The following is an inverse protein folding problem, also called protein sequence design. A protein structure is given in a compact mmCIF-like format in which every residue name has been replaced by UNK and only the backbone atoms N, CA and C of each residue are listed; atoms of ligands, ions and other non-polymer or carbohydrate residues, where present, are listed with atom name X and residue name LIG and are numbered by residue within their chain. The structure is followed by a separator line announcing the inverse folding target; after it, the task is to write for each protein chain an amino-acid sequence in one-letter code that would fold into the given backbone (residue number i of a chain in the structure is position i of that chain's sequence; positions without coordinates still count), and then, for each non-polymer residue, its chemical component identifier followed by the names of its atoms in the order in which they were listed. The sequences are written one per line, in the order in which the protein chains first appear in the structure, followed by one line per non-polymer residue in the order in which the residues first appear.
data_IF_582474140490
#
_entry.id   IF_582474140490
#
_cell.length_a   1.000
_cell.length_b   1.000
_cell.length_c   1.000
_cell.angle_alpha   90.00
_cell.angle_beta   90.00
_cell.angle_gamma   90.00
#
_symmetry.space_group_name_H-M   'P 1'
#
loop_
_entity.id
_entity.type
_entity.pdbx_description
1 polymer ?
#
# COMPACT_ATOMS: atom_id res chain seq x y z
N UNK A 1 -46.66 52.37 38.70
CA UNK A 1 -45.78 50.75 38.74
C UNK A 1 -46.84 49.52 38.56
N UNK A 2 -46.16 49.46 37.24
CA UNK A 2 -46.26 47.69 36.39
C UNK A 2 -45.03 47.54 35.90
N UNK A 3 -44.15 47.22 35.68
CA UNK A 3 -43.36 46.43 35.16
C UNK A 3 -43.36 46.03 34.16
N UNK A 4 -43.38 46.42 32.43
CA UNK A 4 -43.37 45.93 31.36
C UNK A 4 -42.12 44.54 31.57
N UNK A 5 -42.22 43.30 31.27
CA UNK A 5 -40.86 42.70 31.35
C UNK A 5 -40.57 42.20 29.86
N UNK A 6 -39.49 42.77 29.19
CA UNK A 6 -39.53 42.21 27.78
C UNK A 6 -38.24 41.10 27.61
N UNK A 7 -38.77 40.09 27.20
CA UNK A 7 -37.93 39.10 27.27
C UNK A 7 -37.11 39.02 26.25
N UNK A 8 -35.68 38.91 26.01
CA UNK A 8 -35.06 38.81 24.70
C UNK A 8 -35.10 37.60 24.82
N UNK A 9 -35.20 36.69 23.44
CA UNK A 9 -34.92 34.97 23.42
C UNK A 9 -33.89 35.55 22.67
N UNK A 10 -32.62 35.08 22.87
CA UNK A 10 -31.29 35.11 22.25
C UNK A 10 -31.42 34.08 21.72
N UNK A 11 -31.41 34.08 20.08
CA UNK A 11 -30.79 33.17 19.26
C UNK A 11 -29.28 32.55 18.92
N UNK A 12 -29.45 31.93 19.71
CA UNK A 12 -28.00 31.14 19.01
C UNK A 12 -27.63 30.87 18.22
N UNK A 13 -27.20 31.26 16.98
CA UNK A 13 -26.61 30.76 15.85
C UNK A 13 -26.00 29.94 16.09
N UNK A 14 -25.97 28.65 16.12
CA UNK A 14 -24.04 27.52 15.98
C UNK A 14 -24.08 28.09 14.93
N UNK A 15 -23.10 28.80 14.14
CA UNK A 15 -22.08 28.08 13.27
C UNK A 15 -21.08 27.40 13.24
N UNK A 16 -21.72 25.93 12.14
CA UNK A 16 -20.88 25.35 11.94
C UNK A 16 -19.85 25.55 11.24
N UNK A 17 -18.69 25.77 12.13
CA UNK A 17 -17.36 26.09 11.58
C UNK A 17 -16.60 24.87 10.67
N UNK A 18 -16.77 25.11 9.17
CA UNK A 18 -16.28 23.73 8.56
C UNK A 18 -14.46 23.86 9.17
N UNK A 19 -14.13 22.69 9.90
CA UNK A 19 -12.20 23.19 10.42
C UNK A 19 -11.89 23.46 8.61
N UNK A 20 -11.00 24.51 9.46
CA UNK A 20 -10.12 24.91 9.00
C UNK A 20 -8.82 24.41 8.91
N UNK A 21 -8.11 23.13 8.73
CA UNK A 21 -7.03 22.51 8.82
C UNK A 21 -6.09 22.62 7.32
N UNK A 22 -6.27 23.59 6.41
CA UNK A 22 -5.51 24.36 5.76
C UNK A 22 -4.88 25.59 5.84
N UNK A 23 -4.79 25.98 7.16
CA UNK A 23 -4.08 27.17 6.61
C UNK A 23 -2.50 26.82 7.66
N UNK A 24 -1.20 27.44 6.50
CA UNK A 24 0.11 27.23 6.74
C UNK A 24 0.64 25.73 6.16
N UNK A 25 0.55 25.64 5.05
CA UNK A 25 1.25 24.79 4.49
C UNK A 25 2.30 25.69 3.47
N UNK A 26 3.78 25.66 4.17
CA UNK A 26 4.34 26.46 3.21
C UNK A 26 4.97 25.65 2.10
N UNK A 27 5.09 26.26 1.55
CA UNK A 27 5.12 25.37 -0.61
C UNK A 27 6.23 25.51 -0.55
N UNK A 28 7.96 25.11 -0.64
CA UNK A 28 8.95 25.67 -0.87
C UNK A 28 8.67 26.35 -2.26
N UNK A 29 9.99 27.57 -2.55
CA UNK A 29 9.99 27.42 -3.53
C UNK A 29 11.33 27.73 -3.86
N UNK A 30 12.14 26.62 -3.86
CA UNK A 30 13.18 26.74 -4.25
C UNK A 30 13.40 25.99 -5.39
N UNK A 31 14.59 26.48 -6.28
CA UNK A 31 15.14 25.98 -7.35
C UNK A 31 15.41 24.61 -7.77
N UNK A 32 14.17 23.37 -8.47
CA UNK A 32 14.94 22.07 -8.58
C UNK A 32 15.52 22.13 -9.70
N UNK A 33 16.32 20.93 -10.12
CA UNK A 33 17.16 20.61 -10.77
C UNK A 33 16.59 19.86 -12.12
N UNK A 34 14.85 19.48 -11.37
CA UNK A 34 14.33 18.81 -12.93
C UNK A 34 13.31 19.94 -12.95
N UNK A 35 12.45 19.82 -14.33
CA UNK A 35 11.19 21.13 -14.23
C UNK A 35 10.29 19.89 -13.76
N UNK A 36 9.47 20.52 -12.86
CA UNK A 36 8.30 19.66 -12.74
C UNK A 36 7.46 20.43 -12.63
N UNK A 37 6.24 20.02 -13.66
CA UNK A 37 4.92 20.68 -13.86
C UNK A 37 3.52 20.31 -13.30
N UNK A 38 2.95 20.89 -12.75
CA UNK A 38 1.65 20.27 -12.41
C UNK A 38 0.28 20.16 -13.28
N UNK A 39 -0.33 19.10 -13.34
CA UNK A 39 -1.75 18.88 -14.06
C UNK A 39 -2.46 19.84 -13.29
N UNK A 40 -3.79 20.42 -14.71
CA UNK A 40 -4.65 21.85 -14.14
C UNK A 40 -5.25 21.31 -13.20
N UNK A 41 -5.57 20.54 -12.79
CA UNK A 41 -6.23 19.67 -11.59
C UNK A 41 -6.11 19.18 -9.82
N UNK A 42 -4.45 19.98 -10.86
CA UNK A 42 -3.67 19.69 -9.17
C UNK A 42 -3.75 18.09 -8.20
N UNK A 43 -3.98 16.97 -8.69
CA UNK A 43 -3.99 15.87 -8.82
C UNK A 43 -2.53 15.39 -8.74
N UNK A 44 -2.05 15.45 -10.04
CA UNK A 44 -0.90 14.38 -10.84
C UNK A 44 0.38 15.72 -10.82
N UNK A 45 1.53 15.40 -11.40
CA UNK A 45 2.80 16.23 -11.66
C UNK A 45 3.88 14.93 -12.37
N UNK A 46 4.38 16.05 -12.85
CA UNK A 46 5.35 15.35 -13.92
C UNK A 46 6.74 16.19 -13.86
N UNK A 47 7.55 14.83 -13.65
CA UNK A 47 9.03 15.37 -13.15
C UNK A 47 9.74 14.83 -14.92
N UNK A 48 10.15 16.10 -15.58
CA UNK A 48 10.99 16.07 -16.97
C UNK A 48 12.15 15.64 -16.65
N UNK A 49 12.80 14.50 -17.12
CA UNK A 49 14.79 13.89 -16.92
C UNK A 49 15.06 14.20 -18.00
N UNK A 50 16.65 14.75 -18.76
CA UNK A 50 17.21 14.09 -19.43
C UNK A 50 17.00 12.87 -20.33
N UNK A 51 17.20 12.91 -21.32
CA UNK A 51 17.15 11.63 -22.25
C UNK A 51 17.75 10.38 -21.83
N UNK A 52 18.89 11.15 -21.33
CA UNK A 52 19.99 10.67 -20.95
C UNK A 52 19.74 9.45 -19.60
N UNK A 53 19.33 10.23 -18.79
CA UNK A 53 19.40 9.99 -17.20
C UNK A 53 18.03 9.19 -17.16
N UNK A 54 16.82 9.92 -17.97
CA UNK A 54 16.18 8.32 -17.98
C UNK A 54 15.60 7.03 -18.25
N UNK A 55 16.43 7.24 -19.80
CA UNK A 55 17.05 5.68 -20.15
C UNK A 55 18.07 5.17 -19.32
N UNK A 56 19.10 5.75 -18.28
CA UNK A 56 19.71 4.82 -17.44
C UNK A 56 18.43 4.73 -16.32
N UNK A 57 17.69 5.49 -16.01
CA UNK A 57 16.52 5.32 -14.87
C UNK A 57 15.85 3.89 -14.97
N UNK A 58 15.35 3.77 -16.32
CA UNK A 58 14.36 2.58 -17.19
C UNK A 58 15.70 1.08 -17.17
N UNK A 59 16.70 1.45 -17.44
CA UNK A 59 17.76 0.35 -17.86
C UNK A 59 18.49 -0.36 -16.71
N UNK A 60 18.64 0.60 -16.26
CA UNK A 60 19.71 0.08 -14.84
C UNK A 60 18.60 0.30 -13.57
N UNK A 61 17.49 -0.08 -13.60
CA UNK A 61 16.56 0.35 -12.35
C UNK A 61 17.07 0.92 -11.43
N UNK A 62 16.84 1.94 -11.90
CA UNK A 62 16.94 3.93 -10.79
C UNK A 62 16.26 3.66 -9.86
N UNK A 63 15.47 3.31 -9.42
CA UNK A 63 14.38 3.48 -8.28
C UNK A 63 15.03 2.48 -7.04
N UNK A 64 15.99 1.49 -7.28
CA UNK A 64 16.30 0.56 -6.71
C UNK A 64 17.78 0.79 -6.32
N UNK A 65 18.33 1.32 -7.25
CA UNK A 65 19.43 2.62 -6.40
C UNK A 65 18.99 3.65 -5.56
N UNK A 66 19.62 3.47 -4.06
CA UNK A 66 19.38 4.57 -3.18
C UNK A 66 19.60 5.63 -3.04
N UNK A 67 21.08 6.18 -3.75
CA UNK A 67 20.91 7.61 -4.63
C UNK A 67 20.58 8.16 -4.82
N UNK A 68 20.13 7.76 -6.53
CA UNK A 68 19.20 8.21 -7.37
C UNK A 68 18.09 8.63 -7.07
N UNK A 69 17.00 7.43 -6.31
CA UNK A 69 15.81 7.71 -5.56
C UNK A 69 15.54 8.55 -4.82
N UNK A 70 16.67 8.66 -3.49
CA UNK A 70 16.77 10.10 -2.99
C UNK A 70 17.09 11.30 -3.17
N UNK A 71 18.16 11.52 -4.68
CA UNK A 71 17.85 12.54 -5.62
C UNK A 71 16.73 13.36 -6.01
N UNK A 72 16.04 12.48 -6.52
CA UNK A 72 14.88 12.63 -7.32
C UNK A 72 13.81 13.34 -5.95
N UNK A 73 13.57 12.51 -4.79
CA UNK A 73 12.77 12.92 -3.57
C UNK A 73 13.45 14.04 -3.09
N UNK A 74 14.27 14.60 -3.04
CA UNK A 74 15.07 15.64 -2.59
C UNK A 74 14.19 16.90 -3.67
N UNK A 75 14.66 16.56 -5.04
CA UNK A 75 14.58 17.70 -5.41
C UNK A 75 13.11 17.66 -5.47
N UNK A 76 11.96 16.98 -5.32
CA UNK A 76 10.57 17.37 -5.23
C UNK A 76 10.13 18.25 -4.14
N UNK A 77 11.08 17.68 -2.95
CA UNK A 77 10.77 18.33 -1.84
C UNK A 77 10.95 20.11 -1.88
N UNK A 78 11.90 20.42 -2.62
CA UNK A 78 12.24 21.81 -2.93
C UNK A 78 10.93 22.33 -3.51
N UNK A 79 10.21 21.81 -3.84
CA UNK A 79 8.71 22.47 -4.31
C UNK A 79 7.61 21.91 -3.69
N UNK A 80 7.34 20.95 -2.98
CA UNK A 80 5.92 20.48 -3.00
C UNK A 80 6.57 20.55 -0.77
N UNK A 81 5.33 20.92 -0.13
CA UNK A 81 5.33 20.90 1.39
C UNK A 81 5.27 19.46 1.55
N UNK A 82 6.36 19.40 3.14
CA UNK A 82 5.97 17.85 3.55
C UNK A 82 4.82 17.63 3.96
N UNK A 83 4.27 17.01 3.64
CA UNK A 83 2.78 16.94 3.70
C UNK A 83 2.10 15.40 3.27
N UNK A 84 3.24 15.00 2.73
CA UNK A 84 2.28 13.40 2.25
C UNK A 84 3.02 12.04 2.81
N UNK A 85 2.29 11.31 3.17
CA UNK A 85 3.08 10.04 3.87
C UNK A 85 3.45 9.33 2.56
N UNK A 86 3.11 9.28 1.19
CA UNK A 86 3.53 8.32 0.27
C UNK A 86 3.92 9.21 -0.98
N UNK A 87 4.94 9.02 -1.43
CA UNK A 87 5.33 9.81 -3.14
C UNK A 87 5.39 8.32 -3.76
N UNK A 88 4.44 8.69 -5.02
CA UNK A 88 4.75 7.55 -5.77
C UNK A 88 5.64 7.71 -7.54
N UNK A 89 6.48 7.74 -7.79
CA UNK A 89 6.58 7.64 -9.05
C UNK A 89 6.01 6.48 -10.24
N UNK A 90 5.44 7.03 -11.26
CA UNK A 90 4.74 6.53 -12.26
C UNK A 90 5.67 6.45 -13.31
N UNK A 91 6.20 5.42 -13.92
CA UNK A 91 6.95 5.65 -15.64
C UNK A 91 5.99 5.83 -16.61
N UNK A 92 6.70 7.00 -17.38
CA UNK A 92 5.72 7.31 -18.52
C UNK A 92 5.99 6.05 -19.43
N UNK A 93 5.45 5.01 -19.42
CA UNK A 93 5.63 4.02 -20.31
C UNK A 93 4.42 3.23 -20.27
N UNK A 94 4.52 2.51 -21.76
CA UNK A 94 2.54 2.03 -21.68
C UNK A 94 2.65 0.36 -20.94
N UNK A 95 3.84 0.10 -20.57
CA UNK A 95 3.94 -1.76 -20.40
C UNK A 95 5.19 -1.38 -19.29
N UNK A 96 5.65 -2.53 -18.50
CA UNK A 96 7.22 -2.68 -17.76
C UNK A 96 8.42 -2.65 -18.68
N UNK A 97 9.28 -1.62 -18.43
CA UNK A 97 10.83 -1.57 -19.33
C UNK A 97 11.14 -2.96 -19.40
N UNK A 98 12.35 -3.72 -20.06
CA UNK A 98 12.42 -4.81 -20.24
C UNK A 98 13.35 -5.07 -19.37
N UNK A 99 14.55 -4.37 -19.20
CA UNK A 99 15.13 -4.77 -17.00
C UNK A 99 14.87 -4.16 -16.13
N UNK A 100 13.49 -4.09 -16.06
CA UNK A 100 12.79 -3.31 -14.67
C UNK A 100 12.08 -5.44 -14.88
N UNK A 101 12.41 -5.48 -13.39
CA UNK A 101 11.93 -7.56 -13.09
C UNK A 101 10.28 -7.14 -12.52
N UNK A 102 9.53 -5.76 -11.74
CA UNK A 102 8.84 -5.47 -11.33
C UNK A 102 8.01 -5.10 -11.55
N UNK A 103 6.13 -5.11 -11.36
CA UNK A 103 5.57 -4.29 -11.82
C UNK A 103 5.10 -3.23 -10.98
N UNK A 104 5.24 -2.89 -10.08
CA UNK A 104 5.42 -2.04 -8.83
C UNK A 104 6.81 -2.36 -7.34
N UNK A 105 7.13 -1.08 -7.09
CA UNK A 105 7.87 -1.62 -5.56
C UNK A 105 7.73 -0.30 -4.92
N UNK A 106 7.45 -0.99 -3.73
CA UNK A 106 7.49 0.20 -2.54
C UNK A 106 9.10 -0.21 -1.50
N UNK A 107 9.42 0.98 -1.27
CA UNK A 107 10.64 1.26 -0.24
C UNK A 107 10.65 1.89 0.92
N UNK A 108 10.45 1.62 2.34
CA UNK A 108 9.85 2.02 3.21
C UNK A 108 10.90 3.39 4.03
N UNK A 109 10.22 4.06 4.05
CA UNK A 109 11.45 5.37 4.56
C UNK A 109 11.11 5.68 6.04
N UNK A 110 10.22 5.45 6.65
CA UNK A 110 10.02 5.93 8.21
C UNK A 110 8.91 4.85 8.69
N UNK A 111 9.14 4.02 9.42
CA UNK A 111 8.13 3.08 10.34
C UNK A 111 8.17 3.59 11.58
N UNK A 112 7.28 4.13 12.14
CA UNK A 112 6.79 4.86 13.51
C UNK A 112 5.95 3.66 14.46
N UNK A 113 5.43 2.43 13.84
CA UNK A 113 4.68 1.64 14.08
C UNK A 113 5.06 0.40 15.07
N UNK A 114 4.77 0.03 16.02
CA UNK A 114 5.00 -1.03 16.77
C UNK A 114 4.09 -1.91 16.82
N UNK A 115 4.03 -3.81 17.32
CA UNK A 115 3.71 -4.85 16.56
C UNK A 115 3.71 -5.11 15.29
N UNK A 116 3.91 -5.02 14.28
CA UNK A 116 4.09 -5.23 12.82
C UNK A 116 5.22 -6.14 12.67
N UNK A 117 6.24 -6.50 13.33
CA UNK A 117 7.07 -7.08 12.98
C UNK A 117 8.60 -6.24 12.58
N UNK A 118 8.16 -5.10 12.55
CA UNK A 118 9.26 -4.03 11.46
C UNK A 118 9.65 -3.67 12.62
N UNK A 119 10.85 -3.18 12.43
CA UNK A 119 11.66 -1.86 13.89
C UNK A 119 11.57 -0.88 13.39
N UNK A 120 11.08 0.08 14.64
CA UNK A 120 10.87 1.48 14.49
C UNK A 120 12.41 2.06 13.65
N UNK A 121 12.37 3.21 13.19
CA UNK A 121 13.26 3.38 12.11
C UNK A 121 12.67 4.81 11.55
N UNK A 122 13.77 5.70 11.33
CA UNK A 122 13.08 7.01 10.18
C UNK A 122 14.44 7.74 9.71
N UNK A 123 14.15 7.14 8.01
CA UNK A 123 15.56 7.65 7.15
C UNK A 123 14.55 9.58 6.73
N UNK A 124 13.22 9.88 6.93
CA UNK A 124 12.88 10.78 5.68
C UNK A 124 13.92 11.66 5.93
N UNK A 125 14.57 12.45 6.60
CA UNK A 125 15.37 13.30 5.86
C UNK A 125 16.75 13.28 4.96
N UNK A 126 16.70 11.79 4.92
CA UNK A 126 17.72 11.84 3.75
C UNK A 126 16.59 11.74 2.07
N UNK A 127 15.76 11.77 2.03
CA UNK A 127 14.79 11.96 1.52
C UNK A 127 13.91 13.46 0.91
N UNK A 128 14.91 14.02 1.59
CA UNK A 128 14.29 15.26 1.90
C UNK A 128 12.85 16.02 2.52
N UNK A 129 12.08 14.91 3.48
CA UNK A 129 11.18 15.08 4.46
C UNK A 129 11.79 15.17 5.33
N UNK A 130 10.96 16.38 6.15
CA UNK A 130 10.92 16.53 8.13
C UNK A 130 9.72 15.74 8.68
N UNK A 131 10.23 14.37 8.34
CA UNK A 131 9.19 13.57 8.85
C UNK A 131 8.11 12.71 9.00
N UNK A 132 7.45 13.20 7.92
CA UNK A 132 5.79 12.92 7.53
C UNK A 132 5.76 11.76 6.12
N UNK A 133 7.31 11.67 5.68
CA UNK A 133 7.16 10.72 4.25
C UNK A 133 7.86 9.05 5.32
N UNK A 134 6.46 8.20 4.66
CA UNK A 134 6.41 6.95 5.56
C UNK A 134 6.91 5.84 4.24
N UNK A 135 7.11 5.95 3.12
CA UNK A 135 7.37 5.01 1.84
C UNK A 135 6.84 5.92 0.37
N UNK A 136 8.25 5.43 -0.29
CA UNK A 136 8.06 6.33 -1.48
C UNK A 136 7.90 4.47 -2.42
N UNK A 137 7.29 4.62 -3.88
CA UNK A 137 6.91 3.75 -4.36
C UNK A 137 7.16 4.16 -6.28
N UNK A 138 7.82 3.02 -6.47
CA UNK A 138 7.66 2.91 -8.23
C UNK A 138 6.37 2.37 -9.15
N UNK A 139 5.68 2.85 -9.67
CA UNK A 139 4.89 1.46 -10.69
C UNK A 139 5.56 2.27 -11.98
N UNK A 140 5.51 0.67 -12.75
CA UNK A 140 6.68 0.57 -14.17
C UNK A 140 5.77 1.11 -15.25
N UNK A 141 4.46 1.63 -15.06
CA UNK A 141 4.27 2.03 -16.64
C UNK A 141 3.10 2.68 -16.06
N UNK A 142 1.92 3.59 -17.33
CA UNK A 142 1.65 4.55 -17.07
C UNK A 142 0.23 4.61 -16.02
N UNK A 143 -0.04 3.43 -16.22
CA UNK A 143 -1.90 2.58 -15.59
C UNK A 143 -1.37 2.38 -14.28
N UNK A 144 -0.58 1.90 -14.26
CA UNK A 144 -0.14 0.89 -13.00
C UNK A 144 -0.23 0.89 -11.65
N UNK A 145 -0.71 2.64 -11.74
CA UNK A 145 -1.95 2.49 -10.33
C UNK A 145 -3.30 1.60 -10.27
N UNK A 146 -3.82 1.62 -11.64
CA UNK A 146 -5.35 1.45 -11.52
C UNK A 146 -4.76 -0.42 -11.90
N UNK A 147 -4.08 -0.63 -13.24
CA UNK A 147 -3.79 -1.55 -13.80
C UNK A 147 -2.95 -2.94 -12.97
N UNK A 148 -2.16 -2.05 -11.99
CA UNK A 148 -0.87 -2.48 -11.93
C UNK A 148 -1.13 -2.76 -10.07
N UNK A 149 -0.15 -3.36 -9.48
CA UNK A 149 -0.15 -3.91 -7.80
C UNK A 149 -0.48 -2.53 -7.03
N UNK A 150 -0.94 -1.63 -7.46
CA UNK A 150 -0.72 -0.33 -5.88
C UNK A 150 -0.80 -0.54 -4.98
N UNK A 151 -2.07 -1.66 -4.64
CA UNK A 151 -2.38 -2.42 -3.62
C UNK A 151 -1.46 -3.14 -2.60
N UNK A 152 -1.03 -4.38 -3.38
CA UNK A 152 0.12 -5.02 -2.97
C UNK A 152 1.24 -4.23 -2.48
N UNK A 153 1.87 -3.11 -3.16
CA UNK A 153 2.64 -2.43 -2.78
C UNK A 153 2.69 -1.88 -1.79
N UNK A 154 1.70 -1.03 -1.45
CA UNK A 154 1.21 -0.36 -0.52
C UNK A 154 0.93 -0.93 0.96
N UNK A 155 -0.14 -2.56 0.80
CA UNK A 155 0.51 -3.62 1.79
C UNK A 155 1.26 -3.97 2.52
N UNK A 156 2.87 -3.41 1.87
CA UNK A 156 4.42 -3.76 2.46
C UNK A 156 5.03 -2.71 2.91
N UNK A 157 3.76 -1.83 3.30
CA UNK A 157 4.22 -0.48 4.29
C UNK A 157 3.88 -1.04 5.96
N UNK A 158 3.30 -2.32 6.03
CA UNK A 158 2.73 -2.64 7.11
C UNK A 158 2.67 -3.98 7.21
N UNK A 159 2.61 -4.80 6.65
CA UNK A 159 1.89 -6.32 6.64
C UNK A 159 3.28 -7.16 6.23
N UNK A 160 3.19 -8.40 7.58
CA UNK A 160 4.13 -9.42 7.16
C UNK A 160 5.74 -9.44 7.58
N UNK A 161 5.83 -8.94 8.65
CA UNK A 161 7.43 -8.41 9.00
C UNK A 161 7.71 -9.88 9.66
N UNK A 162 6.91 -10.19 10.40
CA UNK A 162 7.07 -11.06 12.03
C UNK A 162 6.50 -12.18 12.39
N UNK A 163 6.16 -12.90 11.10
CA UNK A 163 5.14 -14.08 10.98
C UNK A 163 6.00 -15.09 9.99
N UNK A 164 6.63 -16.25 10.32
CA UNK A 164 7.09 -16.67 9.58
C UNK A 164 6.22 -17.79 8.59
N UNK A 165 6.40 -17.18 7.52
CA UNK A 165 5.79 -17.53 6.18
C UNK A 165 6.52 -18.62 5.13
N UNK A 166 5.90 -19.59 4.65
CA UNK A 166 6.58 -20.18 3.72
C UNK A 166 6.41 -20.23 2.24
N UNK A 167 7.04 -20.37 1.34
CA UNK A 167 6.83 -20.64 -0.14
C UNK A 167 7.62 -21.77 -0.81
N UNK A 168 7.15 -22.72 -2.06
CA UNK A 168 8.06 -23.49 -2.80
C UNK A 168 8.25 -22.53 -3.89
N UNK A 169 9.16 -23.13 -4.82
CA UNK A 169 9.79 -23.18 -5.98
C UNK A 169 8.92 -23.82 -7.54
N UNK A 170 8.63 -24.76 -6.66
CA UNK A 170 8.16 -25.82 -7.86
C UNK A 170 6.55 -26.59 -7.63
N UNK A 171 6.08 -27.00 -8.31
CA UNK A 171 5.18 -28.53 -7.58
C UNK A 171 6.28 -29.81 -7.92
N UNK A 172 5.14 -30.77 -6.95
CA UNK A 172 6.25 -32.25 -6.82
C UNK A 172 5.81 -32.57 -5.66
N UNK A 173 6.88 -33.57 -5.26
CA UNK A 173 7.05 -34.48 -4.35
C UNK A 173 8.23 -34.08 -3.71
N UNK A 174 8.48 -34.21 -2.73
CA UNK A 174 10.07 -34.48 -2.09
C UNK A 174 10.53 -32.43 -2.19
N UNK A 175 9.67 -32.00 -2.14
CA UNK A 175 10.39 -30.44 -2.22
C UNK A 175 10.58 -30.04 -0.87
N UNK A 176 11.35 -29.10 -0.94
CA UNK A 176 11.32 -28.19 0.14
C UNK A 176 10.58 -26.58 0.43
N UNK A 177 9.76 -25.86 1.68
CA UNK A 177 9.84 -24.50 1.56
C UNK A 177 10.64 -23.63 1.85
N UNK A 178 10.93 -22.48 1.84
CA UNK A 178 11.65 -21.77 2.34
C UNK A 178 10.90 -20.29 2.87
N UNK A 179 11.09 -19.61 3.99
CA UNK A 179 10.89 -18.69 4.72
C UNK A 179 10.22 -17.24 3.59
N UNK A 180 9.25 -17.17 2.94
CA UNK A 180 8.72 -16.08 2.19
C UNK A 180 8.29 -14.48 3.13
N UNK A 181 8.89 -13.90 3.78
CA UNK A 181 8.34 -13.02 4.26
C UNK A 181 9.17 -11.89 3.27
N UNK A 182 8.41 -10.84 3.02
CA UNK A 182 6.82 -10.52 3.24
C UNK A 182 5.80 -10.52 2.75
N UNK A 183 5.35 -12.46 2.29
CA UNK A 183 4.49 -12.63 1.54
C UNK A 183 4.10 -13.60 2.40
N UNK A 184 2.28 -13.83 2.07
CA UNK A 184 1.72 -14.60 3.34
C UNK A 184 2.43 -16.36 2.65
N UNK A 185 2.70 -16.66 1.11
CA UNK A 185 2.54 -17.95 1.32
C UNK A 185 1.92 -19.04 1.62
N UNK A 186 2.30 -20.16 2.10
CA UNK A 186 0.94 -21.08 2.41
C UNK A 186 0.43 -20.63 3.78
N UNK A 187 -0.13 -19.36 4.02
CA UNK A 187 -1.17 -18.71 5.07
C UNK A 187 -2.22 -18.85 4.94
N UNK A 188 -3.51 -18.75 5.62
CA UNK A 188 -4.90 -19.12 5.59
C UNK A 188 -4.96 -17.24 6.18
N UNK A 189 -6.35 -16.50 5.51
CA UNK A 189 -7.15 -15.48 6.07
C UNK A 189 -8.23 -15.38 6.12
N UNK A 190 -9.18 -14.81 6.16
CA UNK A 190 -10.33 -14.18 6.47
C UNK A 190 -10.80 -14.60 4.61
N UNK A 191 -10.27 -14.16 3.85
CA UNK A 191 -9.98 -13.40 2.28
C UNK A 191 -8.53 -14.35 2.12
N UNK A 192 -8.61 -14.42 0.70
CA UNK A 192 -6.92 -14.06 -0.22
C UNK A 192 -6.37 -12.87 0.47
N UNK A 193 -5.39 -12.47 0.51
CA UNK A 193 -5.06 -10.76 0.74
C UNK A 193 -4.01 -10.32 -0.17
N UNK A 194 -3.84 -9.05 -0.28
CA UNK A 194 -2.77 -8.36 -1.21
C UNK A 194 -1.39 -9.47 -0.90
N UNK A 195 -0.97 -10.11 -0.02
CA UNK A 195 0.36 -10.01 0.09
C UNK A 195 0.49 -11.53 -0.48
N UNK A 196 -0.51 -12.17 -0.91
CA UNK A 196 -1.16 -13.51 -1.29
C UNK A 196 -1.80 -14.32 -0.05
N UNK A 197 -1.47 -15.85 -0.07
CA UNK A 197 -2.26 -16.43 1.07
C UNK A 197 -3.69 -16.93 0.44
N UNK A 198 -4.02 -17.74 0.72
CA UNK A 198 -5.33 -18.72 1.02
C UNK A 198 -6.50 -18.48 1.43
N UNK A 199 -7.93 -18.51 1.16
CA UNK A 199 -9.11 -18.12 1.92
C UNK A 199 -9.27 -19.63 2.98
N UNK A 200 -8.91 -19.06 4.05
CA UNK A 200 -9.17 -20.27 5.08
C UNK A 200 -10.37 -21.09 5.03
N UNK A 201 -11.51 -20.21 5.14
CA UNK A 201 -12.74 -21.58 4.97
C UNK A 201 -12.68 -22.35 3.92
N UNK A 202 -11.51 -22.29 2.89
CA UNK A 202 -11.66 -23.66 1.82
C UNK A 202 -10.80 -24.57 2.33
N UNK A 203 -10.05 -24.50 3.29
CA UNK A 203 -8.91 -25.96 3.92
C UNK A 203 -9.96 -26.76 4.41
N UNK A 204 -9.32 -28.10 3.75
CA UNK A 204 -9.49 -29.14 3.90
C UNK A 204 -8.84 -30.08 4.20
N UNK A 205 -8.50 -30.77 5.44
CA UNK A 205 -8.00 -32.31 5.98
C UNK A 205 -8.44 -33.20 4.77
N UNK A 206 -7.04 -33.77 4.13
CA UNK A 206 -7.36 -34.72 3.59
C UNK A 206 -6.65 -36.27 4.22
N UNK A 207 -6.10 -36.19 5.46
CA UNK A 207 -5.54 -37.16 6.09
C UNK A 207 -4.19 -36.21 6.84
N UNK A 208 -2.99 -37.38 7.46
CA UNK A 208 -1.97 -36.82 7.90
C UNK A 208 -1.35 -35.75 7.62
N UNK A 209 -1.21 -34.70 7.68
CA UNK A 209 -0.13 -33.60 6.84
C UNK A 209 -0.73 -33.50 5.62
N UNK A 210 -1.78 -33.42 5.31
CA UNK A 210 -2.26 -33.46 4.03
C UNK A 210 -3.46 -32.65 3.85
N UNK A 211 -3.52 -30.94 3.16
CA UNK A 211 -4.33 -30.40 2.99
C UNK A 211 -5.14 -29.78 1.45
N UNK A 212 -5.94 -29.06 1.33
CA UNK A 212 -6.40 -28.84 -0.06
C UNK A 212 -7.35 -27.36 0.53
N UNK A 213 -6.49 -26.73 -0.56
CA UNK A 213 -7.59 -24.92 -0.35
C UNK A 213 -7.77 -25.02 -1.91
N UNK A 214 -8.66 -23.77 -1.73
CA UNK A 214 -8.53 -22.98 -3.22
C UNK A 214 -7.34 -22.23 -3.85
N UNK A 215 -7.32 -22.24 -4.94
CA UNK A 215 -6.03 -21.99 -5.86
C UNK A 215 -5.87 -20.44 -5.25
N UNK A 216 -4.88 -20.10 -5.08
CA UNK A 216 -3.97 -18.71 -4.46
C UNK A 216 -2.65 -18.56 -5.17
N UNK A 217 -2.40 -17.24 -4.95
CA UNK A 217 -0.98 -16.69 -5.32
C UNK A 217 -0.09 -16.66 -3.79
N UNK A 218 1.19 -17.70 -3.31
CA UNK A 218 1.52 -17.38 -2.82
C UNK A 218 2.37 -15.67 -2.02
N UNK A 219 2.75 -14.77 -3.16
CA UNK A 219 2.75 -13.82 -3.25
C UNK A 219 2.18 -12.77 -3.91
N UNK A 220 1.25 -12.75 -4.09
CA UNK A 220 0.10 -11.78 -4.55
C UNK A 220 -1.16 -12.44 -5.20
N UNK A 221 -2.15 -12.05 -5.25
CA UNK A 221 -3.45 -12.42 -5.61
C UNK A 221 -4.40 -11.72 -6.66
N UNK A 222 -3.52 -11.39 -7.16
CA UNK A 222 -3.80 -10.50 -8.50
C UNK A 222 -3.97 -8.66 -8.57
N UNK A 223 -2.83 -7.84 -7.75
CA UNK A 223 -2.72 -6.54 -7.59
C UNK A 223 -3.95 -6.09 -7.16
N UNK A 224 -4.35 -5.12 -7.47
CA UNK A 224 -5.49 -4.48 -7.55
C UNK A 224 -6.76 -5.08 -7.51
N UNK A 225 -6.81 -6.63 -7.80
CA UNK A 225 -8.02 -7.49 -7.86
C UNK A 225 -8.84 -8.12 -6.90
N UNK A 226 -7.81 -7.70 -5.64
CA UNK A 226 -8.69 -8.33 -4.03
C UNK A 226 -8.78 -7.10 -3.28
N UNK A 227 -9.75 -7.25 -2.15
CA UNK A 227 -9.20 -6.33 -1.20
C UNK A 227 -8.06 -6.64 0.54
N UNK A 228 -7.94 -5.54 1.21
CA UNK A 228 -7.21 -6.25 2.48
C UNK A 228 -8.26 -7.24 2.96
N UNK A 229 -7.15 -8.52 3.81
CA UNK A 229 -8.34 -9.32 4.46
C UNK A 229 -7.94 -8.97 5.91
N UNK A 230 -9.02 -9.35 7.07
CA UNK A 230 -8.62 -9.49 8.23
C UNK A 230 -7.29 -9.18 9.20
N UNK A 231 -6.15 -9.89 8.40
CA UNK A 231 -5.02 -9.74 9.30
C UNK A 231 -4.02 -8.54 8.15
N UNK A 232 -4.19 -8.38 7.25
CA UNK A 232 -3.86 -6.82 6.40
C UNK A 232 -4.41 -5.91 7.18
N UNK A 233 -5.42 -5.95 7.53
CA UNK A 233 -6.36 -4.62 8.27
C UNK A 233 -5.58 -4.55 9.69
N UNK A 234 -5.84 -5.42 9.67
CA UNK A 234 -4.97 -5.25 11.46
C UNK A 234 -3.89 -5.05 11.42
N UNK A 235 -2.92 -5.52 10.71
CA UNK A 235 -1.57 -4.80 10.36
C UNK A 235 -1.55 -3.48 10.79
N UNK A 236 -2.14 -2.69 9.27
CA UNK A 236 -2.91 -1.41 9.28
C UNK A 236 -2.74 -0.69 9.94
N UNK A 237 -3.59 -1.52 11.10
CA UNK A 237 -4.55 -0.53 12.29
C UNK A 237 -5.53 -0.41 12.07
N UNK A 238 -6.39 -1.09 10.78
CA UNK A 238 -7.54 -0.66 10.79
C UNK A 238 -8.70 -1.32 11.24
N UNK A 239 -8.66 -2.47 11.90
CA UNK A 239 -9.18 -3.03 13.06
C UNK A 239 -8.85 -3.66 14.06
N UNK A 240 -9.33 -3.82 15.02
CA UNK A 240 -8.66 -4.24 16.50
C UNK A 240 -8.06 -5.93 15.86
N UNK A 241 -7.37 -6.14 17.14
CA UNK A 241 -7.13 -7.91 16.85
C UNK A 241 -7.97 -8.54 17.46
N UNK A 242 -8.97 -8.31 18.00
CA UNK A 242 -10.37 -9.59 18.31
C UNK A 242 -11.50 -9.33 17.31
N UNK A 243 -11.24 -8.70 15.94
CA UNK A 243 -11.92 -8.60 14.52
C UNK A 243 -10.60 -9.39 14.10
N UNK A 244 -9.91 -10.05 14.06
CA UNK A 244 -8.87 -11.62 13.42
C UNK A 244 -9.44 -12.18 13.81
N UNK A 245 -10.41 -13.32 12.51
CA UNK A 245 -10.60 -14.50 12.67
C UNK A 245 -9.13 -15.39 13.00
N UNK A 246 -9.31 -16.71 13.18
CA UNK A 246 -8.22 -17.79 13.66
C UNK A 246 -8.34 -17.76 12.05
N UNK A 247 -6.76 -18.34 11.93
CA UNK A 247 -5.83 -19.01 10.23
C UNK A 247 -4.86 -19.75 10.95
N UNK A 248 -4.53 -20.48 9.90
CA UNK A 248 -3.21 -21.45 9.72
C UNK A 248 -2.39 -21.12 8.57
N UNK A 249 -0.98 -21.01 9.67
CA UNK A 249 0.17 -21.05 8.70
C UNK A 249 0.90 -22.01 8.88
N UNK A 250 1.36 -22.62 7.35
CA UNK A 250 2.06 -23.69 6.82
C UNK A 250 3.14 -23.51 6.56
N UNK A 251 4.06 -24.63 7.38
CA UNK A 251 5.39 -24.20 7.02
C UNK A 251 6.31 -25.91 6.61
N UNK A 252 7.13 -26.33 6.43
CA UNK A 252 8.05 -27.04 5.86
C UNK A 252 6.73 -28.14 4.91
N UNK A 253 6.78 -27.54 3.92
CA UNK A 253 5.90 -28.07 2.72
C UNK A 253 6.50 -29.00 2.05
N UNK A 254 5.87 -30.26 1.78
CA UNK A 254 6.66 -31.56 1.39
C UNK A 254 6.15 -31.94 -0.31
N UNK A 255 5.35 -31.65 -0.47
CA UNK A 255 4.46 -31.54 -1.77
C UNK A 255 3.37 -30.90 -2.00
N UNK A 256 3.10 -30.70 -3.76
CA UNK A 256 2.26 -29.67 -3.85
C UNK A 256 1.90 -30.02 -5.17
N UNK A 257 0.64 -29.81 -5.34
CA UNK A 257 0.27 -30.20 -6.86
C UNK A 257 -1.22 -29.35 -7.03
N UNK A 258 -1.64 -28.72 -8.31
CA UNK A 258 -2.63 -27.70 -8.60
C UNK A 258 -3.71 -28.65 -9.41
N UNK A 259 -4.68 -28.44 -9.11
CA UNK A 259 -5.73 -29.11 -10.38
C UNK A 259 -6.85 -28.36 -10.73
N UNK A 260 -6.67 -27.96 -11.45
CA UNK A 260 -8.21 -26.63 -11.81
C UNK A 260 -7.97 -25.36 -10.43
N UNK A 261 -9.01 -25.17 -10.04
CA UNK A 261 -9.28 -23.90 -8.66
C UNK A 261 -9.03 -24.60 -7.64
N UNK A 262 -8.32 -25.83 -7.34
CA UNK A 262 -7.95 -26.38 -6.06
C UNK A 262 -6.39 -26.73 -6.06
N UNK A 263 -5.49 -26.16 -4.94
CA UNK A 263 -4.10 -27.00 -4.66
C UNK A 263 -4.23 -27.87 -3.41
N UNK A 264 -3.85 -28.94 -3.79
CA UNK A 264 -3.39 -29.79 -2.90
C UNK A 264 -2.15 -30.01 -2.17
N UNK A 265 -1.67 -30.01 -0.84
CA UNK A 265 -0.46 -29.78 -0.48
C UNK A 265 0.12 -30.80 1.07
N UNK A 266 1.37 -31.05 1.19
CA UNK A 266 1.60 -31.76 2.63
C UNK A 266 2.71 -30.66 3.42
N UNK A 267 2.09 -30.84 4.70
CA UNK A 267 3.27 -29.57 5.16
C UNK A 267 3.13 -30.14 6.70
N UNK A 268 4.82 -30.60 6.66
CA UNK A 268 4.89 -31.05 8.57
C UNK A 268 4.66 -29.88 9.84
N UNK A 269 4.24 -28.92 9.14
CA UNK A 269 3.90 -27.79 10.38
C UNK A 269 2.89 -26.93 10.35
N UNK A 270 1.83 -26.90 11.02
CA UNK A 270 1.11 -26.08 10.82
C UNK A 270 1.03 -25.66 12.02
N UNK A 271 0.88 -24.08 12.28
CA UNK A 271 0.82 -23.43 13.12
C UNK A 271 -1.23 -22.73 13.28
N UNK A 272 -1.67 -22.70 14.00
CA UNK A 272 -3.09 -21.98 14.29
C UNK A 272 -2.89 -20.33 15.18
N UNK A 273 -3.28 -18.92 14.21
CA UNK A 273 -3.01 -18.07 14.74
C UNK A 273 -4.70 -17.14 15.08
N UNK A 274 -4.98 -16.78 15.99
CA UNK A 274 -6.06 -15.73 16.18
C UNK A 274 -5.30 -14.07 16.49
N UNK A 275 -5.96 -13.19 16.66
CA UNK A 275 -5.80 -12.01 17.11
C UNK A 275 -4.78 -11.88 18.27
N UNK A 276 -4.97 -12.35 19.17
CA UNK A 276 -4.46 -12.42 20.52
C UNK A 276 -2.87 -12.86 20.15
N UNK A 277 -2.80 -14.45 19.80
CA UNK A 277 -1.84 -14.99 19.48
C UNK A 277 -0.71 -14.17 18.54
N UNK A 278 -1.43 -13.46 17.51
CA UNK A 278 -0.61 -12.28 16.80
C UNK A 278 0.00 -11.18 17.83
N UNK A 279 -1.01 -10.87 18.73
CA UNK A 279 -0.13 -10.11 19.57
C UNK A 279 1.27 -10.43 20.83
N UNK A 280 0.99 -11.55 20.88
CA UNK A 280 1.84 -12.05 21.79
C UNK A 280 3.25 -12.49 21.09
N UNK A 281 3.07 -12.66 19.42
CA UNK A 281 3.84 -12.95 18.73
C UNK A 281 4.88 -11.47 18.48
N UNK A 282 3.96 -10.61 18.15
CA UNK A 282 4.38 -9.79 17.42
C UNK A 282 4.46 -7.96 18.78
N UNK A 283 3.47 -8.27 19.66
CA UNK A 283 3.40 -7.39 20.59
C UNK A 283 2.28 -6.23 20.10
N UNK A 284 1.90 -5.82 20.85
CA UNK A 284 0.49 -5.07 20.65
C UNK A 284 0.55 -4.18 19.26
N UNK A 285 -0.27 -3.75 18.52
CA UNK A 285 0.14 -2.80 17.68
C UNK A 285 -0.17 -1.25 18.23
N UNK A 286 0.37 -0.98 17.84
CA UNK A 286 0.57 0.99 18.26
C UNK A 286 1.17 2.04 17.05
N UNK A 287 -0.04 2.43 16.97
CA UNK A 287 -0.99 2.89 17.88
C UNK A 287 -2.03 1.96 17.45
N UNK A 288 -3.21 1.99 17.91
CA UNK A 288 -4.11 0.97 17.97
C UNK A 288 -5.04 1.34 17.09
N UNK A 289 -6.12 0.55 16.54
CA UNK A 289 -7.09 0.91 15.54
C UNK A 289 -8.10 2.03 15.80
N UNK A 290 -8.30 2.42 17.16
CA UNK A 290 -8.98 3.42 17.44
C UNK A 290 -8.15 4.71 17.06
N UNK A 291 -6.39 4.80 17.11
CA UNK A 291 -5.64 6.05 16.99
C UNK A 291 -4.62 6.27 15.76
N UNK A 292 -5.34 4.88 15.17
CA UNK A 292 -4.06 4.90 13.58
C UNK A 292 -4.57 5.54 12.57
N UNK A 293 -3.82 6.16 12.28
CA UNK A 293 -3.95 7.21 10.90
C UNK A 293 -4.82 6.39 10.11
N UNK A 294 -6.29 6.70 9.05
CA UNK A 294 -6.72 6.24 8.24
C UNK A 294 -6.85 7.22 7.15
N UNK A 295 -6.47 8.43 6.92
CA UNK A 295 -6.31 9.59 6.18
C UNK A 295 -5.22 9.55 5.39
N UNK A 296 -4.65 9.19 4.47
CA UNK A 296 -3.73 9.59 3.93
C UNK A 296 -3.83 10.54 2.56
N UNK A 297 -2.04 11.10 2.75
CA UNK A 297 -2.08 12.03 1.53
C UNK A 297 -0.85 11.33 0.47
N UNK A 298 -1.03 11.23 -0.90
CA UNK A 298 -0.40 10.35 -1.63
C UNK A 298 0.32 11.90 -2.73
N UNK A 299 1.84 11.79 -3.31
CA UNK A 299 1.88 12.91 -4.06
C UNK A 299 2.02 11.40 -5.45
N UNK A 300 1.69 11.83 -6.98
CA UNK A 300 2.04 11.12 -7.53
C UNK A 300 2.98 12.30 -8.70
N UNK A 301 3.93 11.56 -8.71
CA UNK A 301 4.95 12.17 -9.89
C UNK A 301 5.22 11.47 -10.73
N UNK A 302 5.38 11.55 -12.36
CA UNK A 302 5.16 10.88 -13.81
C UNK A 302 6.76 10.87 -13.47
N UNK A 303 7.36 10.14 -14.20
CA UNK A 303 8.74 10.09 -14.60
C UNK A 303 8.79 10.43 -15.78
N UNK A 304 9.72 11.21 -16.75
CA UNK A 304 9.68 11.27 -18.19
C UNK A 304 10.62 12.19 -18.66
N UNK A 305 10.85 11.88 -19.67
CA UNK A 305 12.17 12.54 -20.77
C UNK A 305 11.77 13.45 -21.68
N UNK A 306 9.92 13.54 -21.86
CA UNK A 306 9.33 14.78 -22.34
C UNK A 306 8.24 15.09 -21.61
N UNK A 307 7.96 16.44 -21.91
CA UNK A 307 6.94 16.82 -21.67
C UNK A 307 5.84 15.76 -22.04
N UNK A 308 4.97 15.48 -20.98
CA UNK A 308 3.57 14.82 -20.90
C UNK A 308 2.52 15.45 -22.24
N UNK A 309 2.15 14.37 -22.95
CA UNK A 309 0.82 14.33 -24.26
C UNK A 309 -0.33 14.68 -23.11
N UNK A 310 -1.51 15.65 -23.97
CA UNK A 310 -2.65 15.28 -23.13
C UNK A 310 -3.30 14.20 -22.92
N UNK A 311 -3.51 13.16 -24.09
CA UNK A 311 -3.72 11.88 -23.48
C UNK A 311 -2.99 11.01 -22.54
N UNK A 312 -1.78 11.49 -22.37
CA UNK A 312 -0.57 10.94 -21.25
C UNK A 312 -1.29 11.69 -19.78
N UNK A 313 -1.40 12.56 -20.01
CA UNK A 313 -2.40 13.65 -18.59
C UNK A 313 -2.91 12.72 -18.38
N UNK A 314 -4.19 13.01 -19.14
CA UNK A 314 -5.70 11.94 -18.91
C UNK A 314 -5.54 10.82 -18.20
N UNK A 315 -5.12 10.13 -18.84
CA UNK A 315 -4.14 8.75 -18.50
C UNK A 315 -4.27 8.71 -17.11
N UNK A 316 -2.92 8.77 -16.68
CA UNK A 316 -2.51 9.06 -14.99
C UNK A 316 -3.51 9.65 -14.30
N UNK A 317 -4.29 10.62 -14.62
CA UNK A 317 -4.81 11.73 -13.94
C UNK A 317 -6.25 10.52 -13.49
N UNK A 318 -7.27 10.13 -14.74
CA UNK A 318 -8.08 9.44 -14.61
C UNK A 318 -7.59 7.81 -13.58
N UNK A 319 -6.62 7.65 -13.67
CA UNK A 319 -6.51 6.36 -12.67
C UNK A 319 -6.11 6.81 -11.41
N UNK A 320 -5.03 8.09 -11.06
CA UNK A 320 -5.05 8.97 -10.02
C UNK A 320 -6.91 9.01 -8.84
N UNK A 321 -7.67 9.98 -9.84
CA UNK A 321 -8.77 9.88 -9.40
C UNK A 321 -9.58 8.89 -8.83
N UNK A 322 -9.46 7.65 -10.09
CA UNK A 322 -9.76 6.43 -9.62
C UNK A 322 -9.77 5.71 -8.27
N UNK A 323 -8.38 5.55 -8.20
CA UNK A 323 -7.41 5.19 -6.89
C UNK A 323 -7.67 6.05 -5.46
N UNK A 324 -7.99 7.55 -5.74
CA UNK A 324 -8.64 8.26 -4.29
C UNK A 324 -9.81 8.29 -4.30
N UNK A 325 -10.45 7.18 -5.09
CA UNK A 325 -12.36 7.52 -5.24
C UNK A 325 -12.89 7.02 -3.52
N UNK A 326 -13.73 7.55 -2.48
CA UNK A 326 -14.33 6.77 -1.69
C UNK A 326 -15.40 6.33 -1.93
N UNK A 327 -15.83 5.75 -2.68
CA UNK A 327 -16.84 4.95 -3.49
C UNK A 327 -16.44 3.29 -3.35
N UNK A 328 -17.82 2.49 -3.95
CA UNK A 328 -17.51 1.51 -4.47
C UNK A 328 -17.89 1.55 -6.24
N UNK A 329 -17.16 1.34 -6.80
CA UNK A 329 -17.40 1.82 -8.24
C UNK A 329 -18.06 0.51 -9.05
N UNK A 330 -18.03 -0.95 -8.31
CA UNK A 330 -18.68 -1.71 -8.75
C UNK A 330 -18.05 -2.32 -10.02
N UNK A 331 -16.56 -2.00 -10.02
CA UNK A 331 -15.53 -2.94 -10.98
C UNK A 331 -15.31 -4.25 -9.96
N UNK A 332 -14.16 -5.00 -10.81
CA UNK A 332 -13.49 -6.48 -10.59
C UNK A 332 -11.84 -5.87 -10.34
N UNK A 333 -11.66 -4.40 -10.20
CA UNK A 333 -10.49 -3.99 -8.90
C UNK A 333 -10.92 -3.15 -8.32
N UNK A 334 -10.21 -2.97 -6.82
CA UNK A 334 -10.32 -1.83 -5.69
C UNK A 334 -9.66 -1.11 -6.22
N UNK A 335 -10.22 0.11 -5.94
CA UNK A 335 -9.32 1.54 -5.09
C UNK A 335 -8.91 1.35 -3.84
N UNK A 336 -8.32 2.35 -3.21
CA UNK A 336 -7.95 2.17 -1.80
C UNK A 336 -8.90 2.19 -0.46
N UNK A 337 -10.04 2.98 -0.85
CA UNK A 337 -11.09 2.94 0.15
C UNK A 337 -12.18 1.81 -0.16
N UNK A 338 -12.62 1.19 -1.30
CA UNK A 338 -13.25 -0.36 -1.70
C UNK A 338 -12.33 -1.24 -0.93
N UNK A 339 -10.71 -1.63 -1.07
CA UNK A 339 -10.08 -2.67 -0.40
C UNK A 339 -9.91 -2.47 0.73
N UNK A 340 -10.19 -1.07 1.39
CA UNK A 340 -10.01 -1.32 2.76
C UNK A 340 -11.60 -1.29 3.54
N UNK A 341 -12.78 -2.02 2.71
CA UNK A 341 -14.28 -1.74 4.03
C UNK A 341 -14.38 -0.41 3.98
N UNK A 342 -14.17 0.37 3.12
CA UNK A 342 -14.56 2.11 3.45
C UNK A 342 -14.08 2.70 4.54
N UNK A 343 -12.91 2.00 5.31
CA UNK A 343 -12.26 2.76 6.42
C UNK A 343 -11.47 3.35 6.53
N UNK A 344 -10.30 3.19 4.73
CA UNK A 344 -9.20 4.18 4.94
C UNK A 344 -9.24 4.92 3.76
N UNK A 345 -8.55 6.03 3.79
CA UNK A 345 -8.99 6.78 2.16
C UNK A 345 -7.54 7.35 2.11
N UNK A 346 -7.54 7.77 0.43
CA UNK A 346 -6.05 7.92 0.25
C UNK A 346 -6.92 9.66 -0.72
N UNK A 347 -6.13 11.22 -0.39
CA UNK A 347 -6.61 12.22 -0.95
C UNK A 347 -5.35 12.05 -1.84
N UNK A 348 -5.36 12.26 -3.04
CA UNK A 348 -4.16 12.82 -4.23
C UNK A 348 -4.43 14.25 -4.25
N UNK A 349 -3.27 14.83 -4.28
CA UNK A 349 -2.85 16.00 -4.59
C UNK A 349 -1.72 16.88 -4.83
N UNK A 350 -1.23 17.93 -5.32
CA UNK A 350 0.08 18.63 -5.14
C UNK A 350 0.32 19.69 -4.14
#
# INVERSE_FOLDING_TARGET
MKYLKLYIISLFLFSISCSKDEDNLNYPNEKTDHEITLHSNNRVSSLLMSNSEYKDWVNNDGFSNSEKRKAITNDIYKKFPDKYDFIFFVLNEPDIPENINYYGKLIGVSNNIEGTGQSIYDYSSDYGSEGKLKSVMQLSGLEYLRSGPALHELAHNWANFGIETHYINSSGSNISSFNYRPHWGFTGGSTKGQLGGFKQSSLIENGVNSYKVESFGGFANGGNSVPFNELELYLMGFIPSSSVSEFDVFSDITSFSSSGSEFNFSANSRITHDGKSIENLLGKRIPNSNNSQKNFKLLIVVLTNKTLTDEQWDKVDATAEWFSKKEDDGTHLYNFWEATNGIGSITIEN
#
